data_IF_711489908753
#
_entry.id   IF_711489908753
#
_cell.length_a   1.000
_cell.length_b   1.000
_cell.length_c   1.000
_cell.angle_alpha   90.00
_cell.angle_beta   90.00
_cell.angle_gamma   90.00
#
_symmetry.space_group_name_H-M   'P 1'
#
loop_
_entity.id
_entity.type
_entity.pdbx_description
1 polymer ?
#
# COMPACT_ATOMS: atom_id res chain seq x y z
N UNK A 1 9.64 -2.89 -10.46
CA UNK A 1 9.92 -1.68 -10.57
C UNK A 1 10.06 -1.03 -8.77
N UNK A 2 10.54 0.19 -9.17
CA UNK A 2 10.76 0.62 -7.45
C UNK A 2 9.90 2.40 -7.73
N UNK A 3 9.11 2.53 -6.65
CA UNK A 3 8.21 3.59 -6.99
C UNK A 3 7.72 4.68 -5.67
N UNK A 4 6.90 5.68 -5.91
CA UNK A 4 6.59 6.46 -4.19
C UNK A 4 5.41 5.48 -3.79
N UNK A 5 5.31 5.84 -2.57
CA UNK A 5 4.50 4.82 -1.81
C UNK A 5 3.37 5.94 -1.63
N UNK A 6 2.10 5.45 -1.16
CA UNK A 6 1.09 6.41 -1.05
C UNK A 6 1.42 7.91 0.41
N UNK A 7 1.50 8.58 -0.45
CA UNK A 7 1.67 10.07 0.54
C UNK A 7 0.61 11.02 -0.09
N UNK A 8 -0.19 11.25 0.95
CA UNK A 8 -1.37 12.69 0.83
C UNK A 8 -0.76 13.74 0.48
N UNK A 9 -1.53 15.35 -0.04
CA UNK A 9 -1.62 16.08 0.15
C UNK A 9 -2.26 16.69 1.66
N UNK A 10 -1.68 17.28 2.33
CA UNK A 10 -2.42 17.42 3.75
C UNK A 10 -1.26 16.85 4.77
N UNK A 11 -1.07 15.10 4.64
CA UNK A 11 0.18 14.54 4.93
C UNK A 11 1.46 15.55 4.78
N UNK A 12 1.68 15.16 3.59
CA UNK A 12 2.86 16.13 3.31
C UNK A 12 2.41 17.32 2.81
N UNK A 13 3.52 18.70 2.96
CA UNK A 13 3.15 19.60 2.61
C UNK A 13 3.09 19.94 0.56
N UNK A 14 2.59 21.18 -0.04
CA UNK A 14 2.57 21.52 -1.24
C UNK A 14 4.04 21.18 -2.24
N UNK A 15 4.71 22.03 -1.80
CA UNK A 15 6.61 21.40 -1.95
C UNK A 15 6.85 20.21 -1.76
N UNK A 16 6.92 19.41 -0.97
CA UNK A 16 7.27 17.99 -0.84
C UNK A 16 6.41 17.24 -1.62
N UNK A 17 4.90 17.60 -2.02
CA UNK A 17 4.45 17.11 -3.51
C UNK A 17 4.57 16.91 -4.71
N UNK A 18 5.16 18.37 -4.96
CA UNK A 18 5.26 18.64 -6.08
C UNK A 18 6.92 18.15 -6.20
N UNK A 19 7.79 18.05 -5.26
CA UNK A 19 9.02 17.79 -5.43
C UNK A 19 9.20 15.99 -5.46
N UNK A 20 8.18 15.57 -5.23
CA UNK A 20 7.99 13.92 -5.10
C UNK A 20 7.31 13.71 -6.86
N UNK A 21 6.74 14.39 -7.41
CA UNK A 21 5.59 14.27 -8.31
C UNK A 21 6.57 14.56 -9.54
N UNK A 22 7.60 15.76 -9.58
CA UNK A 22 8.34 16.26 -10.40
C UNK A 22 9.97 15.19 -10.29
N UNK A 23 10.32 14.75 -9.11
CA UNK A 23 11.09 13.84 -9.89
C UNK A 23 10.86 12.36 -9.94
N UNK A 24 9.77 11.84 -9.61
CA UNK A 24 9.01 11.16 -10.44
C UNK A 24 8.48 11.12 -12.12
N UNK A 25 8.13 11.97 -12.49
CA UNK A 25 8.32 12.26 -13.89
C UNK A 25 9.53 12.31 -14.46
N UNK A 26 10.74 13.09 -13.79
CA UNK A 26 12.06 13.05 -14.64
C UNK A 26 12.68 11.34 -14.82
N UNK A 27 12.26 10.15 -14.12
CA UNK A 27 12.70 8.92 -13.33
C UNK A 27 11.95 8.09 -14.15
N UNK A 28 10.82 8.06 -14.89
CA UNK A 28 9.45 7.66 -15.31
C UNK A 28 8.50 6.87 -14.36
N UNK A 29 8.71 6.52 -13.17
CA UNK A 29 8.28 6.03 -12.14
C UNK A 29 6.90 7.00 -11.38
N UNK A 30 5.80 5.83 -10.96
CA UNK A 30 4.51 6.78 -10.72
C UNK A 30 4.43 7.14 -8.88
N UNK A 31 4.09 8.03 -8.75
CA UNK A 31 3.82 8.94 -7.06
C UNK A 31 2.29 8.44 -7.09
N UNK A 32 2.17 7.64 -5.76
CA UNK A 32 0.86 7.07 -4.88
C UNK A 32 0.29 8.76 -4.33
N UNK A 33 -0.79 8.78 -4.82
CA UNK A 33 -1.51 9.84 -4.26
C UNK A 33 -1.67 9.78 -2.99
N UNK A 34 -1.73 9.00 -2.04
CA UNK A 34 -2.32 8.46 -0.84
C UNK A 34 -3.91 9.22 -0.85
N UNK A 35 -4.72 8.63 0.14
CA UNK A 35 -5.97 8.72 0.11
C UNK A 35 -6.32 10.28 0.34
N UNK A 36 -6.14 11.04 0.24
CA UNK A 36 -6.01 12.96 0.37
C UNK A 36 -6.81 13.22 -0.69
N UNK A 37 -7.03 12.39 -1.82
CA UNK A 37 -7.65 13.35 -3.38
C UNK A 37 -6.11 13.55 -4.14
N UNK A 38 -6.38 13.53 -5.82
CA UNK A 38 -5.60 14.36 -6.38
C UNK A 38 -5.61 15.42 -6.29
N UNK A 39 -4.29 16.42 -5.68
CA UNK A 39 -4.32 17.70 -4.93
C UNK A 39 -3.41 18.40 -6.55
N UNK A 40 -3.65 19.59 -6.84
CA UNK A 40 -3.37 20.42 -8.01
C UNK A 40 -1.34 20.46 -7.95
N UNK A 41 -1.23 20.04 -6.78
CA UNK A 41 0.53 19.83 -6.77
C UNK A 41 1.00 18.41 -7.10
N UNK A 42 -0.05 17.49 -7.49
CA UNK A 42 -0.02 15.92 -7.93
C UNK A 42 0.01 16.16 -9.30
N UNK A 43 -0.63 17.52 -9.82
CA UNK A 43 -0.84 17.18 -11.46
C UNK A 43 0.31 18.28 -11.90
N UNK A 44 0.79 19.52 -11.14
CA UNK A 44 1.65 20.37 -11.77
C UNK A 44 2.78 20.27 -13.11
N UNK A 45 3.57 18.58 -12.24
CA UNK A 45 4.50 18.39 -13.45
C UNK A 45 4.20 16.96 -14.17
N UNK A 46 3.23 16.72 -14.10
CA UNK A 46 2.38 15.48 -14.85
C UNK A 46 3.37 14.07 -14.53
N UNK A 47 3.88 13.85 -13.55
CA UNK A 47 3.99 12.68 -13.18
C UNK A 47 3.05 12.00 -13.39
N UNK A 48 3.39 10.17 -13.51
CA UNK A 48 2.18 9.41 -13.29
C UNK A 48 1.65 9.21 -11.72
N UNK A 49 0.56 8.94 -11.82
CA UNK A 49 -0.14 8.36 -10.56
C UNK A 49 -0.87 7.34 -10.97
N UNK A 50 -0.76 6.87 -9.15
CA UNK A 50 -1.62 5.91 -8.87
C UNK A 50 -2.74 6.64 -7.78
N UNK A 51 -4.16 6.50 -8.34
CA UNK A 51 -4.88 7.08 -7.57
C UNK A 51 -5.59 6.22 -6.39
N UNK A 52 -4.84 6.99 -5.08
CA UNK A 52 -6.03 5.55 -3.99
C UNK A 52 -7.09 6.46 -3.24
N UNK A 53 -8.13 5.45 -3.56
CA UNK A 53 -9.25 5.88 -2.94
C UNK A 53 -9.44 5.21 -1.48
N UNK A 54 -9.42 5.81 -0.37
CA UNK A 54 -9.74 5.65 1.16
C UNK A 54 -11.10 5.74 1.63
N UNK A 55 -11.48 5.09 2.41
CA UNK A 55 -12.65 4.88 2.92
C UNK A 55 -13.41 6.46 3.13
N UNK A 56 -13.20 7.35 3.15
CA UNK A 56 -13.53 9.14 2.91
C UNK A 56 -13.77 9.12 1.90
N UNK A 57 -13.54 8.69 0.28
CA UNK A 57 -13.87 8.66 -0.70
C UNK A 57 -13.33 10.29 -1.17
N UNK A 58 -12.55 10.95 -0.44
CA UNK A 58 -11.48 12.58 -0.76
C UNK A 58 -11.32 12.65 -2.38
N UNK A 59 -12.42 13.29 -2.69
CA UNK A 59 -12.24 14.06 -4.35
C UNK A 59 -12.88 13.05 -5.26
N UNK A 60 -13.88 12.04 -4.87
CA UNK A 60 -14.90 11.09 -5.34
C UNK A 60 -16.09 11.11 -4.28
N UNK A 61 -16.44 11.53 -3.65
CA UNK A 61 -17.43 11.91 -2.82
C UNK A 61 -18.32 13.04 -2.49
N UNK A 62 -19.62 12.35 -2.59
CA UNK A 62 -21.31 13.15 -2.18
C UNK A 62 -20.54 14.36 -0.94
N UNK A 63 -21.71 15.19 -0.48
CA UNK A 63 -21.92 15.78 0.23
C UNK A 63 -22.10 15.00 1.46
N UNK A 64 -22.73 13.94 1.77
CA UNK A 64 -23.12 13.01 2.78
C UNK A 64 -21.74 11.70 2.92
N UNK A 65 -21.01 12.05 2.42
CA UNK A 65 -19.75 11.46 2.35
C UNK A 65 -19.71 10.27 1.73
N UNK A 66 -20.89 9.75 1.20
CA UNK A 66 -21.15 8.61 0.05
C UNK A 66 -20.02 8.41 -1.00
N UNK A 67 -19.83 7.52 -1.81
CA UNK A 67 -18.77 7.37 -3.54
C UNK A 67 -20.16 7.95 -4.16
N UNK A 68 -19.24 9.05 -4.91
CA UNK A 68 -19.75 9.37 -6.03
C UNK A 68 -19.10 8.75 -7.39
N UNK A 69 -19.90 8.34 -8.40
CA UNK A 69 -19.76 7.87 -9.73
C UNK A 69 -18.94 8.70 -10.49
N UNK A 70 -20.09 9.79 -10.52
CA UNK A 70 -19.73 11.06 -11.55
C UNK A 70 -17.93 11.83 -11.20
N UNK A 71 -17.68 11.87 -10.01
CA UNK A 71 -17.04 12.14 -9.43
C UNK A 71 -15.40 11.53 -9.68
N UNK A 72 -15.97 10.11 -9.36
CA UNK A 72 -14.51 9.35 -9.60
C UNK A 72 -14.31 9.00 -11.04
N UNK A 73 -15.24 9.26 -12.25
CA UNK A 73 -14.94 8.80 -13.73
C UNK A 73 -14.24 9.88 -13.73
N UNK A 74 -14.64 11.24 -13.28
CA UNK A 74 -13.95 12.59 -14.08
C UNK A 74 -12.61 12.36 -13.51
N UNK A 75 -12.22 12.57 -11.74
CA UNK A 75 -10.56 12.37 -12.13
C UNK A 75 -10.47 11.28 -12.37
N UNK A 76 -10.68 10.09 -12.74
CA UNK A 76 -9.68 8.83 -13.11
C UNK A 76 -9.44 8.62 -14.52
N UNK A 77 -10.55 9.59 -15.35
CA UNK A 77 -10.69 9.97 -16.87
C UNK A 77 -9.11 10.62 -17.20
N UNK A 78 -8.31 11.35 -16.30
CA UNK A 78 -7.21 12.22 -16.88
C UNK A 78 -6.30 11.27 -17.18
N UNK A 79 -5.48 12.12 -18.18
CA UNK A 79 -3.96 11.14 -18.44
C UNK A 79 -3.30 10.68 -17.46
N UNK A 80 -2.64 11.61 -16.67
CA UNK A 80 -2.21 11.42 -15.40
C UNK A 80 -2.65 10.43 -14.54
N UNK A 81 -3.13 9.88 -14.21
CA UNK A 81 -3.58 8.71 -13.66
C UNK A 81 -3.51 7.49 -14.29
N UNK A 82 -2.76 6.47 -13.61
CA UNK A 82 -2.15 5.04 -14.57
C UNK A 82 -3.31 3.99 -14.01
N UNK A 83 -3.15 4.02 -12.55
CA UNK A 83 -3.85 3.18 -11.89
C UNK A 83 -4.74 3.65 -10.82
N UNK A 84 -5.85 2.55 -10.47
CA UNK A 84 -6.67 3.35 -9.05
C UNK A 84 -6.42 2.16 -8.04
N UNK A 85 -5.96 2.37 -6.62
CA UNK A 85 -5.96 1.41 -5.92
C UNK A 85 -6.80 1.77 -4.44
N UNK A 86 -7.18 0.96 -4.52
CA UNK A 86 -8.56 0.85 -2.85
C UNK A 86 -7.75 0.68 -1.90
N UNK A 87 -7.49 1.54 -0.69
CA UNK A 87 -7.14 1.46 0.23
C UNK A 87 -7.91 0.72 0.93
N UNK A 88 -8.07 -0.59 1.41
CA UNK A 88 -8.41 -1.37 2.63
C UNK A 88 -7.70 -0.96 3.86
N UNK A 89 -6.65 -1.01 4.09
CA UNK A 89 -5.99 -0.65 5.33
C UNK A 89 -4.66 -0.58 5.35
N UNK A 90 -3.78 0.21 6.19
CA UNK A 90 -2.57 0.69 5.88
C UNK A 90 -1.76 0.10 6.96
N UNK A 91 -0.35 -0.87 7.14
CA UNK A 91 0.29 -1.16 7.89
C UNK A 91 1.11 -0.23 8.99
N UNK A 92 0.97 1.11 8.95
CA UNK A 92 1.51 1.79 9.97
C UNK A 92 -0.14 1.44 11.75
N UNK A 93 -1.54 1.49 11.00
CA UNK A 93 -2.43 1.53 11.72
C UNK A 93 -3.62 0.49 11.42
N UNK A 94 -3.34 -0.30 11.11
CA UNK A 94 -4.62 -1.70 10.62
C UNK A 94 -5.86 -1.56 11.36
N UNK A 95 -6.67 -1.66 10.76
CA UNK A 95 -7.93 -0.77 11.32
C UNK A 95 -8.44 0.05 12.20
N UNK A 96 -7.15 1.56 11.90
CA UNK A 96 -7.74 2.78 11.95
C UNK A 96 -7.29 3.65 10.97
N UNK A 97 -9.00 4.00 10.83
CA UNK A 97 -9.01 5.03 10.29
C UNK A 97 -7.76 6.32 9.63
N UNK A 98 -7.88 6.97 8.73
CA UNK A 98 -7.03 8.08 8.30
C UNK A 98 -7.38 8.88 9.17
N UNK A 99 -6.51 10.07 9.70
CA UNK A 99 -6.95 11.34 10.76
C UNK A 99 -6.00 12.04 10.30
N UNK A 100 -6.11 13.56 9.79
CA UNK A 100 -5.69 14.45 9.38
C UNK A 100 -6.34 15.54 10.49
N UNK A 101 -4.99 15.91 11.55
CA UNK A 101 -5.63 16.89 12.35
C UNK A 101 -5.81 18.55 11.76
N UNK A 102 -6.99 19.12 12.68
CA UNK A 102 -8.05 19.87 12.48
C UNK A 102 -6.92 21.70 12.25
N UNK A 103 -5.66 21.13 12.64
CA UNK A 103 -4.63 22.24 12.59
C UNK A 103 -3.58 22.11 10.87
N UNK A 104 -3.78 20.95 10.20
CA UNK A 104 -3.36 21.13 9.03
C UNK A 104 -4.50 21.10 8.20
N UNK A 105 -6.05 20.96 8.07
CA UNK A 105 -6.83 21.41 7.43
C UNK A 105 -7.05 22.80 7.18
N UNK A 106 -6.50 22.94 5.96
CA UNK A 106 -6.06 24.73 5.45
C UNK A 106 -7.57 24.44 4.85
N UNK A 107 -7.85 25.47 4.02
CA UNK A 107 -8.93 26.10 2.88
C UNK A 107 -8.58 25.34 1.52
N UNK A 108 -7.13 25.27 1.28
CA UNK A 108 -6.77 24.54 0.20
C UNK A 108 -7.08 23.17 0.36
N UNK A 109 -6.99 22.38 1.40
CA UNK A 109 -7.05 20.97 1.63
C UNK A 109 -8.43 20.63 1.96
N UNK A 110 -9.03 21.44 2.22
CA UNK A 110 -10.53 21.55 2.25
C UNK A 110 -11.31 21.53 1.53
N UNK A 111 -10.90 22.27 0.16
CA UNK A 111 -11.49 22.06 -0.85
C UNK A 111 -11.23 20.85 -1.70
N UNK A 112 -9.82 20.71 -1.80
CA UNK A 112 -9.63 19.42 -2.09
C UNK A 112 -9.71 17.79 -1.85
N UNK A 113 -10.24 17.96 -0.47
CA UNK A 113 -10.63 16.54 0.48
C UNK A 113 -12.45 16.63 -0.02
N UNK A 114 -13.08 17.64 0.04
CA UNK A 114 -14.39 18.04 0.27
C UNK A 114 -14.86 17.84 1.66
N UNK A 115 -14.42 18.62 2.57
CA UNK A 115 -14.45 18.22 4.09
C UNK A 115 -14.24 19.82 4.65
N UNK A 116 -15.16 20.12 5.99
CA UNK A 116 -15.03 21.48 6.55
C UNK A 116 -13.31 22.08 6.63
N UNK A 117 -13.00 22.99 6.97
CA UNK A 117 -11.23 23.84 7.48
C UNK A 117 -11.75 23.57 8.66
N UNK A 118 -10.48 23.66 9.20
CA UNK A 118 -10.20 24.25 10.54
C UNK A 118 -10.95 22.62 11.81
N UNK A 119 -11.41 21.09 11.10
CA UNK A 119 -11.96 20.23 11.14
C UNK A 119 -10.71 18.84 11.39
N UNK A 120 -10.96 18.27 12.23
CA UNK A 120 -10.63 17.02 12.41
C UNK A 120 -10.84 16.12 11.19
N UNK A 121 -9.94 15.70 9.65
CA UNK A 121 -10.93 15.02 9.11
C UNK A 121 -10.42 13.55 9.38
N UNK A 122 -11.48 13.20 9.66
CA UNK A 122 -11.32 11.30 10.06
C UNK A 122 -11.60 10.63 8.87
N UNK A 123 -11.00 9.62 8.17
CA UNK A 123 -11.55 8.77 7.35
C UNK A 123 -12.44 7.66 8.15
N UNK A 124 -13.78 7.09 8.13
CA UNK A 124 -14.00 5.95 8.26
C UNK A 124 -12.94 4.74 8.34
N UNK A 125 -13.35 3.95 9.64
CA UNK A 125 -12.99 2.49 9.67
C UNK A 125 -12.89 1.26 8.48
N UNK A 126 -13.91 1.99 7.83
CA UNK A 126 -14.34 0.74 6.97
C UNK A 126 -15.18 1.13 5.36
N UNK A 127 -14.87 0.69 4.29
CA UNK A 127 -16.14 1.69 3.04
C UNK A 127 -17.17 1.59 3.45
N UNK A 128 -17.78 2.46 3.13
CA UNK A 128 -19.57 2.46 2.83
C UNK A 128 -20.24 1.71 1.51
N UNK A 129 -19.25 1.88 0.51
CA UNK A 129 -19.59 1.08 -0.75
C UNK A 129 -19.60 -0.45 -0.63
N UNK A 130 -18.73 -1.52 -0.09
CA UNK A 130 -19.12 -2.45 -0.11
C UNK A 130 -18.92 -3.01 1.58
N UNK A 131 -19.24 -4.55 2.20
CA UNK A 131 -19.27 -4.75 3.18
C UNK A 131 -18.92 -6.52 3.31
N UNK A 132 -18.53 -7.19 2.05
CA UNK A 132 -18.39 -7.85 2.00
C UNK A 132 -17.11 -8.40 0.86
N UNK A 133 -16.27 -9.21 1.21
CA UNK A 133 -15.26 -9.92 0.18
C UNK A 133 -16.12 -9.84 -1.39
N UNK A 134 -16.97 -10.48 -1.82
CA UNK A 134 -17.59 -9.77 -3.13
C UNK A 134 -18.05 -8.55 -3.65
N UNK A 135 -18.81 -8.33 -2.36
CA UNK A 135 -18.77 -6.53 -2.81
C UNK A 135 -17.78 -5.87 -3.28
N UNK A 136 -16.40 -6.01 -2.23
CA UNK A 136 -15.17 -5.83 -2.19
C UNK A 136 -14.52 -5.84 -4.26
N UNK A 137 -14.85 -7.03 -4.62
CA UNK A 137 -14.75 -7.40 -5.96
C UNK A 137 -15.24 -6.99 -7.12
N UNK A 138 -16.56 -7.15 -6.93
CA UNK A 138 -18.14 -6.22 -7.60
C UNK A 138 -17.17 -4.36 -7.38
N UNK A 139 -16.57 -3.68 -6.37
CA UNK A 139 -15.99 -2.38 -6.74
C UNK A 139 -15.16 -2.34 -6.80
N UNK A 140 -14.11 -3.09 -6.92
CA UNK A 140 -12.97 -3.43 -8.07
C UNK A 140 -13.74 -3.19 -9.53
N UNK A 141 -14.21 -4.21 -9.73
CA UNK A 141 -14.99 -4.00 -11.48
C UNK A 141 -15.42 -2.92 -11.95
N UNK A 142 -16.04 -2.37 -10.58
CA UNK A 142 -16.89 -1.10 -11.24
C UNK A 142 -15.97 0.27 -11.30
N UNK A 143 -14.87 0.31 -10.13
CA UNK A 143 -13.52 1.37 -10.49
C UNK A 143 -13.09 1.19 -11.90
N UNK A 144 -12.76 0.07 -12.06
CA UNK A 144 -12.10 -0.53 -13.61
C UNK A 144 -13.17 0.24 -14.94
N UNK A 145 -14.35 -0.03 -14.74
CA UNK A 145 -15.38 0.32 -15.84
C UNK A 145 -15.54 1.59 -15.53
N UNK A 146 -15.55 2.52 -14.88
CA UNK A 146 -15.85 3.63 -14.52
C UNK A 146 -14.74 4.29 -15.01
N UNK A 147 -13.47 3.97 -14.77
CA UNK A 147 -12.03 4.41 -15.07
C UNK A 147 -11.44 4.32 -16.39
N UNK A 148 -12.38 3.67 -16.93
CA UNK A 148 -12.66 3.73 -18.51
C UNK A 148 -10.73 2.48 -18.85
N UNK A 149 -11.54 1.12 -17.93
CA UNK A 149 -10.98 0.26 -18.08
C UNK A 149 -9.39 0.12 -17.69
N UNK A 150 -8.54 1.10 -16.67
CA UNK A 150 -7.45 1.62 -16.69
C UNK A 150 -7.49 0.45 -15.05
N UNK A 151 -5.93 -0.14 -14.86
CA UNK A 151 -5.55 -1.18 -13.93
C UNK A 151 -6.46 -0.57 -12.57
N UNK A 152 -7.35 -1.46 -12.31
CA UNK A 152 -7.83 -1.75 -10.64
C UNK A 152 -7.57 -2.46 -9.42
N UNK A 153 -7.12 -2.21 -8.66
CA UNK A 153 -6.37 -3.08 -7.22
C UNK A 153 -7.01 -2.88 -6.12
N UNK A 154 -6.57 -2.95 -4.93
CA UNK A 154 -6.50 -2.86 -3.48
C UNK A 154 -5.04 -2.87 -2.69
N UNK A 155 -4.78 -1.50 -2.06
CA UNK A 155 -3.88 -2.13 -0.38
C UNK A 155 -4.42 -2.43 0.55
N UNK A 156 -3.78 -3.80 1.27
CA UNK A 156 -4.22 -4.21 2.54
C UNK A 156 -3.28 -4.40 3.01
N UNK A 157 -3.01 -4.02 4.88
CA UNK A 157 -1.83 -4.87 5.69
C UNK A 157 -3.32 -5.65 6.25
N UNK A 158 -2.36 -6.93 6.04
CA UNK A 158 -2.83 -8.27 6.75
C UNK A 158 -3.33 -8.23 8.17
N UNK A 159 -4.40 -8.36 8.89
CA UNK A 159 -4.69 -8.88 10.25
C UNK A 159 -4.77 -10.27 10.59
N UNK A 160 -5.93 -10.28 10.13
CA UNK A 160 -6.75 -11.87 10.31
C UNK A 160 -6.31 -12.86 8.92
N UNK A 161 -6.22 -13.87 9.33
CA UNK A 161 -5.72 -14.66 7.88
C UNK A 161 -6.77 -14.87 7.12
N UNK A 162 -8.18 -15.24 8.07
CA UNK A 162 -9.75 -15.27 7.13
C UNK A 162 -9.87 -14.17 6.11
N UNK A 163 -10.04 -13.48 6.52
CA UNK A 163 -10.47 -11.79 6.03
C UNK A 163 -9.66 -12.04 4.55
N UNK A 164 -8.18 -12.07 4.34
CA UNK A 164 -7.79 -12.50 3.54
C UNK A 164 -8.10 -13.52 2.71
N UNK A 165 -8.35 -14.35 3.28
CA UNK A 165 -9.20 -16.11 2.53
C UNK A 165 -10.51 -15.60 1.96
N UNK A 166 -10.97 -15.03 2.69
CA UNK A 166 -12.47 -14.51 2.35
C UNK A 166 -12.45 -14.10 1.07
N UNK A 167 -11.31 -12.59 0.70
CA UNK A 167 -10.87 -11.76 -0.75
C UNK A 167 -10.86 -12.58 -1.74
N UNK A 168 -9.79 -13.88 -1.38
CA UNK A 168 -9.17 -14.86 -1.95
C UNK A 168 -10.11 -15.75 -2.94
N UNK A 169 -11.57 -16.44 -1.71
CA UNK A 169 -12.38 -17.13 -2.34
C UNK A 169 -13.00 -16.56 -3.18
N UNK A 170 -13.30 -15.32 -2.49
CA UNK A 170 -14.48 -14.38 -3.62
C UNK A 170 -13.77 -14.14 -4.92
N UNK A 171 -12.76 -13.82 -4.77
CA UNK A 171 -11.70 -14.43 -6.13
C UNK A 171 -12.09 -15.19 -7.24
N UNK A 172 -12.20 -16.40 -6.61
CA UNK A 172 -12.19 -17.87 -7.28
C UNK A 172 -13.53 -17.87 -7.66
N UNK A 173 -14.85 -17.70 -6.91
CA UNK A 173 -16.23 -17.92 -7.21
C UNK A 173 -16.89 -17.31 -7.91
N UNK A 174 -16.36 -15.74 -8.14
CA UNK A 174 -16.87 -14.66 -8.88
C UNK A 174 -16.54 -14.73 -10.26
N UNK A 175 -14.70 -15.21 -10.25
CA UNK A 175 -13.80 -15.22 -11.49
C UNK A 175 -14.07 -13.19 -11.31
N UNK A 176 -13.80 -12.33 -10.82
CA UNK A 176 -13.63 -10.88 -10.80
C UNK A 176 -12.61 -10.83 -10.04
N UNK A 177 -11.02 -10.25 -10.91
CA UNK A 177 -9.74 -10.39 -10.55
C UNK A 177 -10.08 -8.93 -10.22
N UNK A 178 -8.33 -8.45 -9.16
CA UNK A 178 -8.16 -6.90 -9.27
C UNK A 178 -6.61 -7.28 -10.22
N UNK A 179 -6.39 -5.95 -10.56
CA UNK A 179 -5.52 -5.74 -11.25
C UNK A 179 -4.09 -6.23 -10.84
N UNK A 180 -3.62 -5.93 -9.40
CA UNK A 180 -2.78 -5.78 -8.48
C UNK A 180 -3.74 -5.98 -6.99
N UNK A 181 -2.91 -6.21 -6.13
CA UNK A 181 -2.34 -6.07 -5.09
C UNK A 181 -1.09 -5.41 -4.21
N UNK A 182 -1.47 -4.52 -3.44
CA UNK A 182 -0.62 -3.94 -2.90
C UNK A 182 -0.19 -4.18 -1.39
N UNK A 183 0.72 -4.69 -1.40
CA UNK A 183 0.86 -5.66 0.82
C UNK A 183 1.86 -4.61 1.51
N UNK A 184 0.86 -3.94 2.15
CA UNK A 184 1.62 -3.02 3.55
C UNK A 184 1.74 -3.92 4.64
N UNK A 185 3.12 -3.73 4.83
CA UNK A 185 3.42 -4.40 5.89
C UNK A 185 3.05 -3.77 7.45
N UNK A 186 3.19 -4.16 8.45
CA UNK A 186 3.52 -3.45 10.18
C UNK A 186 3.87 -2.48 10.33
N UNK A 187 5.46 -2.71 9.39
CA UNK A 187 6.91 -2.01 9.71
C UNK A 187 6.38 -0.46 8.69
N UNK A 188 5.00 -0.32 7.78
CA UNK A 188 4.67 0.84 6.91
C UNK A 188 4.55 1.65 8.46
N UNK A 189 5.17 2.87 8.13
CA UNK A 189 5.22 3.86 9.22
C UNK A 189 4.32 5.05 8.53
N UNK A 190 3.30 6.10 9.02
CA UNK A 190 3.64 7.58 9.26
C UNK A 190 3.93 7.86 10.05
N UNK A 191 4.42 9.34 10.19
CA UNK A 191 4.41 9.88 11.90
C UNK A 191 3.28 10.69 12.37
N UNK A 192 1.95 9.93 11.77
CA UNK A 192 1.04 10.51 12.23
C UNK A 192 0.27 8.90 12.51
N UNK A 193 0.64 7.73 12.87
CA UNK A 193 0.86 6.66 13.46
C UNK A 193 0.60 6.22 14.80
N UNK A 194 -0.36 6.38 16.07
CA UNK A 194 -0.36 5.94 17.58
C UNK A 194 1.15 5.03 17.47
N UNK A 195 1.80 5.19 18.44
CA UNK A 195 2.98 4.59 18.59
C UNK A 195 3.05 3.23 19.21
N UNK A 196 1.59 3.27 19.48
CA UNK A 196 0.73 1.44 20.24
C UNK A 196 1.25 0.55 18.68
N UNK A 197 0.99 0.78 17.85
CA UNK A 197 0.27 0.36 16.77
C UNK A 197 1.61 0.15 15.23
N UNK A 198 2.41 0.92 15.32
CA UNK A 198 3.66 1.10 14.67
C UNK A 198 4.64 -0.48 15.15
N UNK A 199 4.48 -0.96 14.52
CA UNK A 199 5.57 -3.02 14.60
C UNK A 199 5.01 -3.49 15.20
N UNK A 200 3.75 -3.20 15.90
CA UNK A 200 2.84 -3.68 16.55
C UNK A 200 1.38 -4.69 16.30
N UNK A 201 0.94 -3.82 15.62
CA UNK A 201 -0.47 -4.37 14.83
C UNK A 201 -0.35 -4.72 13.54
N UNK A 202 -0.60 -5.88 13.00
CA UNK A 202 -0.90 -6.56 12.16
C UNK A 202 0.30 -7.44 11.83
N UNK A 203 0.65 -7.87 10.61
CA UNK A 203 1.35 -8.85 9.87
C UNK A 203 2.71 -7.84 9.30
N UNK A 204 3.93 -8.27 9.87
CA UNK A 204 4.91 -7.97 9.29
C UNK A 204 5.16 -8.12 7.56
N UNK A 205 5.84 -7.42 7.01
CA UNK A 205 5.51 -7.01 5.46
C UNK A 205 5.63 -8.49 4.43
N UNK A 206 7.26 -9.07 5.06
CA UNK A 206 7.63 -10.43 4.64
C UNK A 206 6.43 -11.65 4.69
N UNK A 207 6.19 -11.56 5.89
CA UNK A 207 4.92 -12.77 6.20
C UNK A 207 3.61 -12.66 5.39
N UNK A 208 3.44 -11.32 5.26
CA UNK A 208 2.15 -10.80 4.32
C UNK A 208 2.61 -11.28 3.53
N UNK A 209 3.62 -10.72 2.43
CA UNK A 209 3.58 -11.00 1.11
C UNK A 209 3.79 -12.66 1.19
N UNK A 210 3.69 -13.16 1.58
CA UNK A 210 4.58 -14.80 1.58
C UNK A 210 3.05 -15.40 1.80
N UNK A 211 1.76 -14.63 2.69
CA UNK A 211 0.86 -15.55 2.85
C UNK A 211 -0.16 -15.16 1.58
N UNK A 212 -0.10 -13.76 0.83
CA UNK A 212 -0.70 -13.19 -0.14
C UNK A 212 -0.30 -14.10 -1.15
N UNK A 213 1.12 -13.72 -1.60
CA UNK A 213 1.55 -15.14 -2.60
C UNK A 213 1.03 -16.42 -2.44
N UNK A 214 1.57 -16.98 -1.39
CA UNK A 214 1.23 -18.32 -1.71
C UNK A 214 -0.54 -18.47 -1.61
N UNK A 215 -1.13 -17.86 -1.06
CA UNK A 215 -2.68 -18.28 -1.51
C UNK A 215 -3.07 -17.97 -2.99
N UNK A 216 -2.22 -16.88 -3.62
CA UNK A 216 -2.74 -16.65 -5.02
C UNK A 216 -1.73 -17.97 -5.91
N UNK A 217 -0.75 -18.58 -5.35
CA UNK A 217 -0.08 -20.09 -6.39
C UNK A 217 -1.52 -20.96 -5.85
N UNK A 218 -1.53 -21.17 -4.71
CA UNK A 218 -2.33 -22.37 -4.29
C UNK A 218 -4.22 -22.06 -5.14
N UNK A 219 -4.04 -20.97 -5.27
CA UNK A 219 -5.31 -20.77 -6.31
C UNK A 219 -4.91 -20.66 -8.05
N UNK A 220 -4.15 -20.95 -8.61
CA UNK A 220 -3.50 -20.91 -9.58
C UNK A 220 -3.53 -19.60 -10.16
N UNK A 221 -3.73 -18.12 -9.44
CA UNK A 221 -4.21 -16.72 -9.66
C UNK A 221 -2.80 -15.89 -9.88
N UNK A 222 -1.49 -16.69 -9.19
CA UNK A 222 -0.31 -15.83 -9.53
C UNK A 222 0.05 -15.08 -10.52
N UNK A 223 -0.28 -15.93 -11.67
CA UNK A 223 0.25 -14.93 -13.18
C UNK A 223 -0.64 -14.12 -13.26
N UNK A 224 -1.71 -14.02 -12.81
CA UNK A 224 -2.54 -13.40 -13.69
C UNK A 224 -3.15 -11.78 -12.67
N UNK A 225 -2.80 -11.91 -11.54
CA UNK A 225 -2.77 -10.97 -10.18
C UNK A 225 -1.09 -10.44 -10.09
N UNK A 226 -0.72 -8.96 -10.02
CA UNK A 226 0.42 -8.32 -9.90
C UNK A 226 0.63 -7.98 -8.38
N UNK A 227 1.42 -8.39 -7.69
CA UNK A 227 1.66 -7.74 -6.23
C UNK A 227 2.95 -6.87 -6.10
N UNK A 228 2.34 -5.62 -5.40
CA UNK A 228 3.14 -5.04 -5.32
C UNK A 228 3.38 -4.97 -3.38
N UNK A 229 4.35 -4.58 -2.65
CA UNK A 229 4.77 -4.42 -1.60
C UNK A 229 5.67 -3.03 -1.24
N UNK A 230 5.01 -3.10 0.56
CA UNK A 230 5.37 -1.38 0.65
C UNK A 230 5.62 -2.28 2.22
N UNK A 231 6.60 -1.39 3.06
CA UNK A 231 6.70 -1.66 4.32
C UNK A 231 8.63 -1.82 5.26
N UNK A 232 9.00 -0.51 4.87
CA UNK A 232 10.67 -0.25 5.39
C UNK A 232 11.56 -0.69 4.01
N UNK A 233 10.91 -0.78 2.79
CA UNK A 233 11.92 -0.56 1.58
C UNK A 233 12.98 1.03 1.43
N UNK A 234 13.94 0.69 1.87
CA UNK A 234 14.99 1.67 1.39
C UNK A 234 16.26 1.48 0.77
N UNK A 235 16.74 0.22 0.51
CA UNK A 235 17.78 -0.07 -0.41
C UNK A 235 17.31 -0.90 -1.22
N UNK A 236 18.83 -1.06 -2.24
CA UNK A 236 18.31 -2.08 -3.40
C UNK A 236 18.91 -3.41 -2.92
N UNK A 237 18.83 -3.64 -1.71
CA UNK A 237 18.89 -5.09 -0.95
C UNK A 237 17.31 -5.40 -0.74
N UNK A 238 17.11 -4.69 -0.06
CA UNK A 238 15.26 -4.61 -0.07
C UNK A 238 14.52 -4.96 -0.99
N UNK A 239 14.42 -4.20 -1.93
CA UNK A 239 14.02 -4.86 -3.17
C UNK A 239 14.42 -5.99 -3.68
N UNK A 240 15.50 -6.63 -3.81
CA UNK A 240 16.29 -7.60 -4.14
C UNK A 240 15.07 -9.30 -3.35
N UNK A 241 15.32 -8.99 -1.82
CA UNK A 241 14.68 -9.56 -0.66
C UNK A 241 13.21 -9.66 -0.91
N UNK A 242 12.71 -8.76 -1.31
CA UNK A 242 11.14 -8.64 -1.70
C UNK A 242 10.39 -9.01 -2.80
N UNK A 243 11.43 -9.09 -3.59
CA UNK A 243 11.14 -9.21 -5.60
C UNK A 243 11.46 -11.06 -5.28
N UNK A 244 12.59 -11.63 -4.38
CA UNK A 244 12.76 -13.23 -4.20
C UNK A 244 11.48 -13.56 -3.34
N UNK A 245 10.58 -12.41 -2.70
CA UNK A 245 9.40 -13.36 -2.06
C UNK A 245 8.44 -13.29 -2.93
N UNK A 246 8.16 -12.97 -3.75
CA UNK A 246 7.32 -13.11 -4.60
C UNK A 246 6.73 -10.91 -5.03
N UNK A 247 7.11 -10.39 -4.68
CA UNK A 247 6.74 -8.82 -5.24
C UNK A 247 6.84 -8.47 -6.60
N UNK A 248 5.88 -8.41 -7.56
CA UNK A 248 6.73 -7.75 -8.68
C UNK A 248 6.75 -6.65 -9.10
N UNK A 249 6.49 -5.63 -8.00
CA UNK A 249 7.56 -4.09 -7.45
C UNK A 249 7.34 -3.80 -6.33
N UNK A 250 7.71 -2.64 -5.50
CA UNK A 250 8.12 -1.92 -4.14
C UNK A 250 7.62 -0.56 -4.20
N UNK A 251 7.28 -0.48 -2.89
CA UNK A 251 6.84 0.88 -2.75
C UNK A 251 7.43 1.76 -1.49
N UNK A 252 8.16 2.42 -1.90
CA UNK A 252 8.60 2.96 -0.69
C UNK A 252 8.08 4.92 -0.22
N UNK A 253 7.78 4.83 1.30
CA UNK A 253 7.43 6.24 1.44
C UNK A 253 8.66 6.85 2.27
N UNK A 254 9.38 5.85 3.49
CA UNK A 254 10.32 6.62 3.72
C UNK A 254 11.49 7.10 3.06
N UNK A 255 12.02 6.33 2.36
CA UNK A 255 13.25 6.48 1.27
C UNK A 255 13.04 7.68 0.66
N UNK A 256 11.76 8.04 -0.19
CA UNK A 256 11.63 9.10 -0.61
C UNK A 256 11.40 10.68 -0.04
N UNK A 257 11.05 9.88 1.67
CA UNK A 257 11.16 11.12 2.48
C UNK A 257 12.70 11.60 2.93
N UNK A 258 13.11 10.74 3.11
CA UNK A 258 14.53 11.31 3.37
C UNK A 258 15.36 12.26 2.04
N UNK A 259 15.06 11.62 1.00
CA UNK A 259 15.44 12.40 -0.69
C UNK A 259 14.70 13.92 -0.58
N UNK A 260 13.76 14.16 0.19
CA UNK A 260 12.73 15.12 0.39
C UNK A 260 13.50 16.31 1.42
N UNK A 261 14.66 15.49 2.73
CA UNK A 261 15.28 16.71 3.66
C UNK A 261 14.47 15.77 5.09
N UNK A 262 13.76 14.79 5.16
CA UNK A 262 13.40 14.42 6.52
C UNK A 262 14.23 13.97 7.14
N UNK A 263 14.51 14.09 8.22
CA UNK A 263 15.14 14.19 9.68
C UNK A 263 14.93 13.36 10.64
N UNK A 264 13.86 12.84 10.73
CA UNK A 264 12.93 12.17 11.13
C UNK A 264 12.66 12.32 12.74
N UNK A 265 12.04 13.54 12.84
CA UNK A 265 11.98 14.05 13.73
C UNK A 265 10.45 13.94 14.44
N UNK A 266 9.70 13.26 14.14
CA UNK A 266 8.32 12.76 14.54
C UNK A 266 7.57 13.58 14.63
N UNK A 267 7.42 14.75 14.55
CA UNK A 267 6.20 16.01 14.56
C UNK A 267 5.65 16.25 13.34
N UNK A 268 5.39 14.78 12.57
CA UNK A 268 4.65 14.93 11.51
C UNK A 268 2.89 15.14 11.70
N UNK A 269 2.72 14.65 12.73
CA UNK A 269 1.13 14.55 13.41
C UNK A 269 0.65 15.82 13.76
N UNK A 270 2.00 16.70 14.25
CA UNK A 270 1.58 17.66 15.28
C UNK A 270 1.26 19.10 14.03
N UNK A 271 1.90 19.74 12.82
CA UNK A 271 2.13 20.39 11.88
C UNK A 271 3.44 21.12 12.53
N UNK A 272 4.52 20.52 13.06
CA UNK A 272 6.14 21.25 13.62
C UNK A 272 7.03 20.21 13.02
N UNK A 273 6.59 20.27 11.94
CA UNK A 273 7.81 19.54 10.88
C UNK A 273 8.73 20.47 11.12
N UNK A 274 10.04 20.26 11.55
CA UNK A 274 11.41 21.49 11.31
C UNK A 274 11.80 21.34 10.13
N UNK A 275 11.67 20.45 8.56
CA UNK A 275 12.36 20.44 7.43
C UNK A 275 11.27 21.06 6.17
N UNK A 276 10.13 21.30 6.71
CA UNK A 276 9.09 21.70 5.97
C UNK A 276 8.20 20.51 5.03
N UNK A 277 8.86 19.04 4.91
CA UNK A 277 8.29 17.88 4.45
C UNK A 277 7.10 17.79 5.16
N UNK A 278 6.38 18.03 6.16
CA UNK A 278 5.17 17.22 6.36
C UNK A 278 4.51 18.44 7.51
N UNK A 279 4.05 18.98 6.74
CA UNK A 279 4.03 20.59 7.87
C UNK A 279 2.87 21.08 6.74
N UNK A 280 1.72 22.34 7.46
CA UNK A 280 1.28 22.79 6.60
C UNK A 280 1.54 24.34 6.75
N UNK A 281 2.52 24.63 7.62
CA UNK A 281 3.10 26.19 8.37
C UNK A 281 3.43 26.90 6.85
N UNK A 282 3.31 27.51 6.03
CA UNK A 282 4.04 28.13 5.26
C UNK A 282 5.26 28.66 5.73
N UNK A 283 5.50 29.61 6.70
CA UNK A 283 6.76 29.92 7.31
C UNK A 283 7.95 28.80 7.03
N UNK A 284 7.32 27.56 6.91
CA UNK A 284 8.85 26.24 7.09
C UNK A 284 8.48 25.43 5.31
N UNK A 285 7.19 25.13 5.32
CA UNK A 285 7.17 24.13 3.93
C UNK A 285 7.30 25.02 2.54
N UNK A 286 7.78 26.50 2.66
CA UNK A 286 8.18 27.48 1.50
C UNK A 286 9.51 27.44 1.30
N UNK A 287 10.23 26.76 2.18
CA UNK A 287 11.55 26.46 2.19
C UNK A 287 12.63 26.29 1.96
N UNK A 288 11.31 24.16 0.98
CA UNK A 288 11.84 23.28 0.68
C UNK A 288 11.83 23.36 -0.83
N UNK A 289 12.79 23.84 -1.58
CA UNK A 289 13.21 24.13 -2.81
C UNK A 289 13.10 22.77 -3.43
N UNK A 290 11.78 23.01 -4.16
CA UNK A 290 11.15 22.05 -5.22
C UNK A 290 12.23 21.68 -5.84
N UNK A 291 13.09 22.62 -6.64
CA UNK A 291 13.95 21.91 -7.77
C UNK A 291 15.21 21.26 -7.05
N UNK A 292 15.68 21.74 -6.17
CA UNK A 292 16.72 20.59 -5.34
C UNK A 292 15.66 18.78 -4.99
N UNK A 293 15.29 19.25 -4.32
CA UNK A 293 14.44 18.21 -3.89
C UNK A 293 13.91 17.41 -5.15
N UNK A 294 13.81 17.66 -6.00
CA UNK A 294 12.70 16.95 -7.30
C UNK A 294 14.24 15.84 -7.72
N UNK A 295 15.24 16.66 -7.92
CA UNK A 295 16.57 16.34 -8.46
C UNK A 295 16.86 15.21 -7.37
N UNK A 296 17.23 15.07 -6.23
CA UNK A 296 17.23 14.27 -5.17
C UNK A 296 16.41 13.23 -5.22
N UNK A 297 14.95 12.96 -5.28
CA UNK A 297 13.89 12.19 -5.28
C UNK A 297 14.59 11.32 -6.74
N UNK A 298 14.57 11.93 -7.52
CA UNK A 298 14.98 11.25 -8.92
C UNK A 298 16.67 10.30 -8.84
N UNK A 299 17.78 11.44 -8.48
CA UNK A 299 18.82 10.50 -8.01
C UNK A 299 18.72 9.31 -6.74
N UNK A 300 18.02 9.15 -6.22
CA UNK A 300 17.86 8.72 -5.05
C UNK A 300 17.12 7.01 -5.68
N UNK A 301 15.80 7.55 -6.54
CA UNK A 301 15.31 6.16 -7.33
C UNK A 301 16.29 5.81 -8.15
N UNK A 302 17.28 6.46 -9.05
CA UNK A 302 17.93 5.91 -9.92
C UNK A 302 19.51 4.71 -9.46
N UNK A 303 19.54 5.47 -8.45
CA UNK A 303 20.85 5.32 -7.40
C UNK A 303 20.27 3.90 -6.90
N UNK A 304 19.31 3.79 -6.57
CA UNK A 304 18.98 1.99 -5.82
C UNK A 304 18.14 1.68 -7.10
N UNK A 305 18.36 2.35 -8.38
CA UNK A 305 17.81 0.82 -9.28
C UNK A 305 19.17 0.65 -9.90
N UNK A 306 20.26 1.55 -9.86
CA UNK A 306 21.56 0.94 -10.08
C UNK A 306 22.36 0.23 -9.72
N UNK A 307 22.21 0.24 -8.21
CA UNK A 307 22.35 -0.74 -7.28
C UNK A 307 21.68 -2.10 -6.98
N UNK A 308 20.48 -2.05 -7.70
CA UNK A 308 19.48 -3.61 -7.92
C UNK A 308 20.39 -4.40 -8.67
N UNK A 309 20.66 -3.25 -9.99
CA UNK A 309 21.20 -4.40 -11.17
C UNK A 309 22.49 -4.71 -10.88
N UNK A 310 23.53 -4.09 -10.12
CA UNK A 310 24.72 -4.83 -9.21
C UNK A 310 24.32 -5.91 -8.74
N UNK A 311 23.35 -5.95 -7.82
CA UNK A 311 23.22 -7.12 -6.89
C UNK A 311 22.66 -8.50 -8.22
N UNK A 312 21.81 -7.97 -9.18
CA UNK A 312 20.94 -8.78 -9.96
C UNK A 312 21.98 -9.41 -11.01
N UNK A 313 23.36 -8.75 -11.12
CA UNK A 313 24.90 -9.19 -11.88
C UNK A 313 25.40 -10.06 -11.27
N UNK A 314 25.67 -9.46 -10.03
CA UNK A 314 26.48 -10.67 -9.02
C UNK A 314 26.11 -11.81 -8.88
N UNK A 315 24.59 -11.63 -9.00
CA UNK A 315 23.99 -12.99 -8.53
C UNK A 315 23.71 -13.88 -9.90
N UNK A 316 24.20 -13.93 -11.22
CA UNK A 316 24.14 -13.47 -12.31
C UNK A 316 22.38 -14.07 -12.81
N UNK A 317 21.79 -12.93 -12.21
CA UNK A 317 20.60 -12.74 -13.02
C UNK A 317 20.40 -11.12 -14.03
N UNK A 318 19.57 -11.50 -15.45
CA UNK A 318 19.82 -10.51 -15.75
C UNK A 318 17.98 -9.40 -15.99
N UNK A 319 16.93 -9.72 -15.29
CA UNK A 319 16.52 -9.42 -15.15
C UNK A 319 15.25 -9.57 -13.74
N UNK A 320 14.90 -8.29 -12.47
CA UNK A 320 14.58 -8.74 -11.18
C UNK A 320 13.09 -9.43 -11.27
N UNK A 321 12.63 -10.35 -12.53
CA UNK A 321 11.99 -10.99 -12.50
C UNK A 321 12.20 -12.71 -12.40
N UNK A 322 13.62 -12.56 -12.48
CA UNK A 322 14.51 -14.14 -12.06
C UNK A 322 14.59 -14.65 -10.79
N UNK A 323 14.58 -13.06 -9.61
CA UNK A 323 14.63 -13.45 -8.81
C UNK A 323 14.16 -14.53 -8.24
N UNK A 324 14.41 -15.52 -7.50
CA UNK A 324 13.66 -16.21 -6.48
C UNK A 324 14.02 -17.14 -5.05
N UNK A 325 13.37 -17.13 -4.19
CA UNK A 325 13.63 -17.21 -2.60
C UNK A 325 15.46 -18.22 -2.54
N UNK A 326 15.02 -18.72 -3.39
CA UNK A 326 16.83 -19.95 -3.80
C UNK A 326 17.89 -18.77 -3.41
N UNK A 327 17.84 -17.54 -4.12
CA UNK A 327 19.22 -16.64 -4.58
C UNK A 327 19.24 -15.33 -2.97
N UNK A 328 18.43 -15.45 -1.91
CA UNK A 328 18.59 -15.19 -0.52
C UNK A 328 18.78 -16.10 0.11
N UNK A 329 20.36 -16.20 0.81
CA UNK A 329 20.53 -16.35 2.18
C UNK A 329 20.45 -15.44 3.40
N UNK A 330 20.15 -16.46 4.00
CA UNK A 330 19.65 -15.95 5.81
C UNK A 330 20.35 -16.54 7.01
N UNK A 331 21.48 -15.81 7.20
CA UNK A 331 22.47 -16.39 8.32
C UNK A 331 20.90 -17.02 9.87
N UNK A 332 20.62 -17.86 10.17
CA UNK A 332 19.67 -18.61 11.52
C UNK A 332 20.46 -18.47 12.50
N UNK A 333 21.15 -19.05 12.62
CA UNK A 333 22.07 -19.16 13.98
C UNK A 333 24.06 -18.60 13.51
N UNK A 334 24.65 -19.50 14.52
CA UNK A 334 25.80 -18.28 14.44
C UNK A 334 26.93 -19.54 13.61
N UNK A 335 26.10 -20.92 13.21
CA UNK A 335 26.82 -22.08 12.45
C UNK A 335 25.53 -22.24 11.04
N UNK A 336 24.64 -21.44 11.16
CA UNK A 336 23.92 -21.92 9.95
C UNK A 336 23.39 -20.92 9.23
N UNK A 337 23.42 -20.99 7.74
CA UNK A 337 22.55 -20.29 6.74
C UNK A 337 21.79 -21.32 5.95
N UNK A 338 20.50 -20.60 5.69
CA UNK A 338 19.33 -21.39 5.02
C UNK A 338 18.93 -20.31 3.79
N UNK A 339 18.39 -20.55 2.74
CA UNK A 339 17.96 -19.90 1.58
C UNK A 339 16.74 -19.87 2.20
N UNK A 340 16.00 -18.59 1.73
CA UNK A 340 14.64 -18.23 2.26
C UNK A 340 13.78 -18.97 1.20
N UNK A 341 13.65 -20.05 0.16
CA UNK A 341 13.21 -21.38 -0.02
C UNK A 341 13.49 -22.50 1.12
N UNK A 342 14.35 -22.13 1.95
CA UNK A 342 14.57 -23.52 2.82
C UNK A 342 13.93 -22.97 4.08
N UNK A 343 13.59 -21.59 4.16
CA UNK A 343 12.86 -20.89 5.28
C UNK A 343 11.36 -21.04 5.83
N UNK A 344 11.09 -20.67 4.43
CA UNK A 344 9.61 -20.67 4.47
C UNK A 344 8.77 -21.65 3.54
N UNK A 345 7.46 -21.95 3.88
CA UNK A 345 6.67 -22.71 3.17
C UNK A 345 5.78 -22.13 2.04
N UNK A 346 6.00 -22.27 0.74
CA UNK A 346 5.62 -22.43 -0.40
C UNK A 346 4.61 -23.46 -0.34
N UNK A 347 2.99 -22.94 -1.28
CA UNK A 347 2.27 -24.20 -1.57
C UNK A 347 2.50 -24.33 -3.08
N UNK A 348 1.73 -25.49 -3.55
CA UNK A 348 2.01 -25.92 -4.94
C UNK A 348 0.82 -25.43 -5.88
N UNK A 349 1.18 -24.98 -7.22
CA UNK A 349 0.12 -24.71 -7.79
C UNK A 349 -1.03 -25.21 -7.44
N UNK A 350 -2.35 -24.81 -7.64
CA UNK A 350 -3.81 -25.11 -7.61
C UNK A 350 -4.01 -26.31 -6.00
N UNK A 351 -2.84 -26.14 -5.07
CA UNK A 351 -2.54 -26.87 -3.83
C UNK A 351 -4.32 -26.42 -2.97
N UNK A 352 -4.91 -25.10 -2.91
CA UNK A 352 -6.27 -24.93 -2.52
C UNK A 352 -7.39 -25.00 -2.86
N UNK A 353 -7.33 -25.29 -4.43
CA UNK A 353 -8.35 -26.22 -5.02
C UNK A 353 -8.83 -27.22 -4.82
N UNK A 354 -8.26 -28.51 -4.30
CA UNK A 354 -8.67 -29.42 -4.31
C UNK A 354 -8.09 -30.47 -3.23
N UNK A 355 -7.05 -29.76 -2.48
CA UNK A 355 -6.07 -30.22 -1.08
C UNK A 355 -6.48 -29.91 0.01
N UNK A 356 -6.00 -30.82 1.17
CA UNK A 356 -6.17 -30.15 2.40
C UNK A 356 -4.23 -29.16 2.08
N UNK A 357 -4.30 -28.23 2.74
CA UNK A 357 -3.11 -27.26 2.58
C UNK A 357 -1.98 -27.99 3.99
N UNK A 358 -0.92 -28.09 2.86
CA UNK A 358 0.17 -28.40 4.02
C UNK A 358 0.77 -27.58 4.74
N UNK A 359 0.74 -25.96 4.74
CA UNK A 359 1.05 -25.06 5.69
C UNK A 359 -0.50 -24.70 6.80
N UNK A 360 0.38 -24.78 7.66
CA UNK A 360 -0.46 -24.57 9.54
C UNK A 360 -1.46 -23.43 9.02
N UNK A 361 -1.44 -22.20 8.73
CA UNK A 361 -2.22 -21.24 8.45
C UNK A 361 -3.20 -21.92 7.64
N UNK A 362 -2.85 -22.29 6.31
CA UNK A 362 -3.89 -22.31 5.70
C UNK A 362 -5.25 -23.48 6.24
N UNK A 363 -4.53 -24.92 6.73
CA UNK A 363 -5.28 -25.56 7.37
C UNK A 363 -5.99 -24.96 8.50
N UNK A 364 -5.69 -24.02 9.00
CA UNK A 364 -6.10 -23.37 10.28
C UNK A 364 -6.84 -22.61 10.17
N UNK A 365 -7.46 -21.56 8.90
CA UNK A 365 -8.29 -20.70 8.56
C UNK A 365 -8.91 -20.88 7.17
N UNK A 366 -8.24 -21.23 6.01
CA UNK A 366 -8.91 -21.60 4.83
C UNK A 366 -10.13 -22.14 4.43
N UNK A 367 -10.37 -23.23 5.18
CA UNK A 367 -12.05 -23.63 5.15
C UNK A 367 -13.03 -23.46 5.67
N UNK A 368 -12.56 -22.25 6.94
CA UNK A 368 -13.72 -21.60 7.35
C UNK A 368 -13.62 -20.22 7.44
N UNK A 369 -12.84 -19.63 6.27
CA UNK A 369 -13.10 -18.49 5.74
C UNK A 369 -14.53 -18.54 4.75
N UNK A 370 -14.83 -17.22 4.36
CA UNK A 370 -16.04 -17.14 3.60
C UNK A 370 -16.13 -15.75 2.76
N UNK A 371 -15.98 -15.98 1.10
CA UNK A 371 -16.12 -14.92 0.05
C UNK A 371 -17.43 -14.52 0.52
N UNK A 372 -18.48 -14.35 1.74
CA UNK A 372 -20.13 -13.88 1.85
C UNK A 372 -19.68 -12.47 3.12
N UNK A 373 -18.86 -12.58 3.59
CA UNK A 373 -18.04 -12.19 5.28
C UNK A 373 -16.95 -11.73 5.50
N UNK A 374 -16.41 -10.92 6.20
CA UNK A 374 -15.46 -10.62 6.97
C UNK A 374 -15.20 -11.15 8.29
N UNK A 375 -16.35 -11.42 8.98
CA UNK A 375 -16.44 -11.88 10.13
C UNK A 375 -15.36 -13.10 10.45
N UNK A 376 -15.34 -13.16 11.53
CA UNK A 376 -14.14 -14.06 12.37
C UNK A 376 -15.19 -15.55 12.36
N UNK A 377 -14.49 -16.26 11.80
CA UNK A 377 -14.78 -18.14 12.20
C UNK A 377 -15.67 -18.56 12.96
N UNK A 378 -16.43 -18.85 12.80
CA UNK A 378 -17.47 -19.86 14.47
C UNK A 378 -16.60 -20.20 15.65
N UNK A 379 -15.62 -20.93 15.36
CA UNK A 379 -14.52 -21.36 16.08
C UNK A 379 -14.05 -20.23 17.13
N UNK A 380 -13.43 -19.00 16.17
CA UNK A 380 -12.59 -18.34 16.60
C UNK A 380 -13.54 -17.16 17.35
N UNK A 381 -14.87 -17.23 17.29
CA UNK A 381 -15.50 -16.28 17.71
C UNK A 381 -16.24 -17.06 19.26
N UNK A 382 -16.79 -18.20 19.17
CA UNK A 382 -16.40 -19.04 20.78
C UNK A 382 -15.61 -19.00 21.30
N UNK A 383 -14.66 -18.83 20.82
CA UNK A 383 -13.45 -18.71 22.02
C UNK A 383 -13.37 -17.52 22.34
N UNK A 384 -13.63 -15.98 21.97
CA UNK A 384 -13.71 -14.99 22.45
C UNK A 384 -15.02 -15.01 23.57
N UNK A 385 -16.24 -15.55 23.26
CA UNK A 385 -17.20 -15.73 24.27
C UNK A 385 -16.59 -16.30 25.54
N UNK A 386 -16.00 -17.62 25.36
CA UNK A 386 -15.85 -18.35 26.27
C UNK A 386 -14.25 -18.00 27.20
N UNK A 387 -13.75 -16.75 26.48
CA UNK A 387 -12.71 -16.42 27.68
C UNK A 387 -13.44 -14.83 28.19
N UNK A 388 -14.27 -14.22 28.00
CA UNK A 388 -15.12 -13.41 28.50
C UNK A 388 -16.14 -13.64 29.43
N UNK A 389 -15.96 -14.89 29.60
CA UNK A 389 -16.91 -15.49 31.08
C UNK A 389 -15.93 -15.84 32.26
#
# INVERSE_FOLDING_TARGET
GFNISAMSFGSLSANAIRALNAGAKRGGFYHDTGEGSISPYHREHGGDLVWEIGSGYFGCRNDDGSFSEARFAENASTPQVKMIEIKLSQGAKPGHGGVLPAAKVSAEISVTRGVPMGVDCVSPARHSAFSTPVELLQFVARLRELSGGKPTGFKLAIGHPWEWFGIAKAMHETGILPDFIVVDGAEGGTGAAPAEFIDHVGVPMHEALMLVHNTLIGLDLRGRIRIGAAGRITSAFDLVRTMAMGADWCNAGRGFMFALGCIQSQSCHNDKCPTGVATQNPSRWQKLDVADKAVRVHQYHANTLKALRDLLGAAGLEHPQQLGPEHILRRVSPVEVRSLAALYNYLEPGELLDRVPSHAVFRGFWADARSDSFAPPARVAALRESRSR
#
